data_IF_334492830524
#
_entry.id   IF_334492830524
#
_cell.length_a   1.000
_cell.length_b   1.000
_cell.length_c   1.000
_cell.angle_alpha   90.00
_cell.angle_beta   90.00
_cell.angle_gamma   90.00
#
_symmetry.space_group_name_H-M   'P 1'
#
loop_
_entity.id
_entity.type
_entity.pdbx_description
1 polymer ?
#
# COMPACT_ATOMS: atom_id res chain seq x y z
N UNK A 1 5.96 2.25 -16.38
CA UNK A 1 5.60 2.93 -15.58
C UNK A 1 4.15 3.15 -15.16
N UNK A 2 3.66 3.20 -13.84
CA UNK A 2 1.99 3.10 -13.41
C UNK A 2 1.39 4.42 -13.77
N UNK A 3 0.21 4.30 -14.66
CA UNK A 3 -0.66 5.58 -14.84
C UNK A 3 -1.44 5.82 -13.75
N UNK A 4 -1.15 6.65 -13.18
CA UNK A 4 -2.68 7.02 -12.26
C UNK A 4 -3.02 7.80 -12.78
N UNK A 5 -4.45 8.46 -12.55
CA UNK A 5 -5.57 9.52 -13.05
C UNK A 5 -4.47 10.64 -11.92
N UNK A 6 -4.51 11.74 -12.57
CA UNK A 6 -4.05 13.07 -11.78
C UNK A 6 -5.02 13.56 -10.59
N UNK A 7 -6.01 13.15 -10.59
CA UNK A 7 -6.99 13.82 -10.31
C UNK A 7 -7.74 12.81 -9.11
N UNK A 8 -6.93 11.43 -9.22
CA UNK A 8 -7.33 10.49 -8.05
C UNK A 8 -6.94 10.21 -6.87
N UNK A 9 -5.60 11.21 -6.59
CA UNK A 9 -5.24 11.54 -5.37
C UNK A 9 -4.79 10.03 -5.11
N UNK A 10 -4.25 9.20 -5.94
CA UNK A 10 -3.22 7.46 -5.86
C UNK A 10 -1.88 8.12 -6.74
N UNK A 11 -1.36 7.77 -6.01
CA UNK A 11 0.56 7.37 -6.41
C UNK A 11 0.96 6.02 -5.94
N UNK A 12 2.13 5.54 -6.83
CA UNK A 12 2.88 4.64 -6.33
C UNK A 12 3.53 4.30 -4.84
N UNK A 13 3.68 5.57 -4.07
CA UNK A 13 3.80 5.77 -2.84
C UNK A 13 2.76 5.47 -2.23
N UNK A 14 1.36 5.91 -2.58
CA UNK A 14 0.24 5.50 -1.34
C UNK A 14 -0.17 3.86 -1.49
N UNK A 15 0.39 3.37 -2.92
CA UNK A 15 0.38 1.45 -3.37
C UNK A 15 1.31 1.11 -2.40
N UNK A 16 2.31 1.44 -2.17
CA UNK A 16 3.62 0.76 -1.21
C UNK A 16 2.93 1.48 0.47
N UNK A 17 2.37 2.61 0.77
CA UNK A 17 2.26 2.46 1.66
C UNK A 17 1.00 1.55 2.29
N UNK A 18 0.16 1.31 1.43
CA UNK A 18 -1.15 0.29 1.43
C UNK A 18 -0.02 -1.27 1.79
N UNK A 19 0.49 -1.32 0.53
CA UNK A 19 1.81 -2.67 1.07
C UNK A 19 2.00 -2.98 2.41
N UNK A 20 2.60 -1.87 3.01
CA UNK A 20 3.13 -2.05 4.05
C UNK A 20 2.50 -1.95 5.19
N UNK A 21 1.01 -1.19 5.02
CA UNK A 21 -0.23 -1.72 6.17
C UNK A 21 -0.57 -3.34 6.07
N UNK A 22 -0.27 -3.96 4.74
CA UNK A 22 -1.05 -4.89 4.39
C UNK A 22 0.40 -5.95 5.34
N UNK A 23 1.52 -5.64 5.63
CA UNK A 23 2.31 -6.25 6.02
C UNK A 23 2.71 -6.36 7.16
N UNK A 24 2.43 -5.46 7.67
CA UNK A 24 2.14 -5.03 9.80
C UNK A 24 0.49 -5.80 9.81
N UNK A 25 0.00 -5.89 9.01
CA UNK A 25 -1.33 -6.82 9.57
C UNK A 25 -1.13 -8.42 9.58
N UNK A 26 -0.52 -8.60 8.23
CA UNK A 26 0.72 -10.04 8.30
C UNK A 26 1.25 -10.85 9.51
N UNK A 27 1.73 -9.74 10.00
CA UNK A 27 3.21 -9.44 10.54
C UNK A 27 2.49 -10.13 12.41
N UNK A 28 1.05 -9.65 12.13
CA UNK A 28 0.40 -9.26 13.37
C UNK A 28 -0.52 -10.70 13.42
N UNK A 29 -0.96 -11.06 12.56
CA UNK A 29 -2.48 -12.10 11.90
C UNK A 29 -3.36 -11.27 11.87
N UNK A 30 -3.49 -10.53 11.33
CA UNK A 30 -4.56 -9.78 10.89
C UNK A 30 -5.62 -9.23 12.29
N UNK A 31 -4.93 -8.78 13.16
CA UNK A 31 -6.13 -8.05 14.42
C UNK A 31 -7.40 -7.27 14.10
N UNK A 32 -8.61 -7.66 14.69
CA UNK A 32 -9.39 -7.03 14.23
C UNK A 32 -9.01 -5.11 14.55
N UNK A 33 -9.91 -4.28 13.69
CA UNK A 33 -9.69 -3.04 13.56
C UNK A 33 -8.93 -2.42 13.55
N UNK A 34 -7.39 -2.94 13.23
CA UNK A 34 -6.02 -2.32 13.23
C UNK A 34 -5.82 -1.92 11.66
N UNK A 35 -6.72 -3.10 10.48
CA UNK A 35 -6.85 -2.08 9.46
C UNK A 35 -7.25 -0.51 9.47
N UNK A 36 -8.54 -0.52 10.33
CA UNK A 36 -9.46 0.85 9.89
C UNK A 36 -8.57 1.61 10.52
N UNK A 37 -7.21 1.61 11.87
CA UNK A 37 -6.57 2.34 12.40
C UNK A 37 -5.94 3.13 11.53
N UNK A 38 -4.63 2.13 10.85
CA UNK A 38 -3.94 2.66 10.34
C UNK A 38 -4.42 3.23 8.54
N UNK A 39 -5.51 2.55 8.09
CA UNK A 39 -6.06 3.33 7.15
C UNK A 39 -6.51 4.83 7.41
N UNK A 40 -7.03 4.92 8.80
CA UNK A 40 -7.80 6.34 9.24
C UNK A 40 -6.34 7.43 9.10
N UNK A 41 -5.56 7.02 9.63
CA UNK A 41 -4.26 7.83 9.43
C UNK A 41 -3.42 7.98 8.57
N UNK A 42 -3.26 7.02 7.70
CA UNK A 42 -3.07 7.33 6.05
C UNK A 42 -3.80 8.06 5.35
N UNK A 43 -5.36 8.32 5.50
CA UNK A 43 -6.33 9.13 4.69
C UNK A 43 -6.24 10.84 5.68
N UNK A 44 -5.84 10.54 6.70
CA UNK A 44 -5.47 11.91 6.60
C UNK A 44 -3.94 12.47 6.09
N UNK A 45 -2.95 11.55 6.14
CA UNK A 45 -1.75 12.11 5.29
C UNK A 45 -1.86 12.86 3.82
N UNK A 46 -2.82 11.88 3.00
CA UNK A 46 -3.13 11.43 2.08
C UNK A 46 -4.34 12.27 0.95
N UNK A 47 -4.72 12.34 1.78
CA UNK A 47 -6.15 13.16 1.68
C UNK A 47 -7.14 11.94 0.81
N UNK A 48 -7.29 10.88 1.02
CA UNK A 48 -8.03 10.19 0.20
C UNK A 48 -9.01 9.37 1.78
N UNK A 49 -10.22 8.92 0.72
CA UNK A 49 -11.11 8.34 1.08
C UNK A 49 -10.53 7.36 2.43
N UNK A 50 -11.05 6.46 3.39
CA UNK A 50 -10.35 5.78 4.93
C UNK A 50 -10.89 4.45 3.93
N UNK A 51 -12.32 4.22 3.64
CA UNK A 51 -13.12 2.98 2.38
C UNK A 51 -12.12 2.79 1.38
N UNK A 52 -11.64 3.64 0.54
CA UNK A 52 -10.45 3.27 -0.47
C UNK A 52 -9.55 2.66 -0.35
N UNK A 53 -8.74 3.21 0.72
CA UNK A 53 -7.51 2.90 1.57
C UNK A 53 -8.12 1.18 2.16
N UNK A 54 -8.65 0.90 2.75
CA UNK A 54 -9.36 -0.46 3.15
C UNK A 54 -9.37 -1.26 1.88
N UNK A 55 -9.89 -0.84 1.55
CA UNK A 55 -10.46 -1.87 -0.07
C UNK A 55 -9.06 -2.07 -0.85
N UNK A 56 -7.80 -1.05 -0.96
CA UNK A 56 -6.48 -1.43 -1.31
C UNK A 56 -6.12 -2.19 -0.46
N UNK A 57 -6.13 -2.03 0.34
CA UNK A 57 -5.23 -3.10 1.55
C UNK A 57 -5.82 -4.35 1.74
N UNK A 58 -7.25 -4.45 1.32
CA UNK A 58 -8.04 -5.91 0.96
C UNK A 58 -7.26 -6.49 -0.45
N UNK A 59 -7.27 -5.68 -1.39
CA UNK A 59 -6.59 -6.07 -2.21
C UNK A 59 -5.30 -6.78 -2.35
N UNK A 60 -4.58 -6.74 -1.59
CA UNK A 60 -3.02 -7.39 -0.98
C UNK A 60 -3.74 -8.28 -0.55
N UNK A 61 -4.47 -8.18 0.52
CA UNK A 61 -4.92 -9.58 1.24
C UNK A 61 -5.68 -10.53 -0.06
N UNK A 62 -5.80 -9.93 -0.95
CA UNK A 62 -6.83 -11.62 -2.20
C UNK A 62 -5.59 -11.42 -2.98
N UNK A 63 -4.90 -10.65 -3.27
CA UNK A 63 -3.47 -11.30 -4.21
C UNK A 63 -2.47 -12.13 -3.05
N UNK A 64 -2.52 -12.24 -2.21
CA UNK A 64 -1.66 -13.12 -1.10
C UNK A 64 -2.50 -14.42 -0.84
N UNK A 65 -4.02 -14.60 -0.98
CA UNK A 65 -4.69 -15.73 -0.36
C UNK A 65 -5.48 -15.29 0.87
N UNK A 66 -5.09 -14.33 1.08
CA UNK A 66 -6.24 -14.52 2.57
C UNK A 66 -7.00 -13.76 2.34
N UNK A 67 -8.03 -13.38 1.48
CA UNK A 67 -9.52 -13.43 1.31
C UNK A 67 -9.50 -14.01 -0.27
N UNK A 68 -11.07 -13.56 -0.89
CA UNK A 68 -11.40 -13.76 -1.96
C UNK A 68 -10.63 -13.07 -2.90
N UNK A 69 -10.89 -13.69 -4.07
CA UNK A 69 -9.91 -12.63 -5.17
C UNK A 69 -10.88 -11.24 -5.54
N UNK A 70 -10.42 -10.05 -5.67
CA UNK A 70 -10.65 -8.96 -6.06
C UNK A 70 -10.32 -8.39 -7.58
N UNK A 71 -10.47 -7.31 -8.22
CA UNK A 71 -9.76 -6.54 -8.96
C UNK A 71 -8.98 -5.66 -8.55
N UNK A 72 -7.71 -6.23 -8.45
CA UNK A 72 -6.53 -5.35 -8.11
C UNK A 72 -6.23 -4.58 -8.79
N UNK A 73 -4.93 -3.70 -9.10
CA UNK A 73 -5.16 -2.59 -9.69
C UNK A 73 -3.20 -3.16 -10.16
N UNK A 74 -3.12 -2.67 -11.98
CA UNK A 74 -1.79 -2.88 -12.01
C UNK A 74 -0.30 -2.91 -11.30
N UNK A 75 -0.61 -1.57 -10.55
CA UNK A 75 0.21 -1.65 -9.39
C UNK A 75 0.25 -2.45 -8.42
N UNK A 76 -0.89 -2.87 -8.15
CA UNK A 76 -1.31 -3.40 -6.79
C UNK A 76 -0.73 -5.22 -7.52
N UNK A 77 -0.78 -5.82 -8.43
CA UNK A 77 -0.58 -7.00 -8.76
C UNK A 77 1.06 -7.02 -9.14
N UNK A 78 1.84 -5.96 -9.85
CA UNK A 78 2.81 -5.46 -9.65
C UNK A 78 3.81 -5.60 -8.44
N UNK A 79 3.26 -5.15 -6.99
CA UNK A 79 3.87 -5.12 -5.74
C UNK A 79 3.89 -6.51 -5.37
N UNK A 80 2.78 -7.11 -5.16
CA UNK A 80 2.26 -8.00 -4.74
C UNK A 80 3.41 -9.32 -5.30
N UNK A 81 4.04 -9.60 -6.89
CA UNK A 81 4.46 -10.20 -7.57
C UNK A 81 5.70 -9.92 -7.60
N UNK A 82 6.44 -8.78 -7.14
CA UNK A 82 8.06 -8.36 -7.06
C UNK A 82 8.58 -8.14 -5.48
N UNK A 83 7.59 -7.99 -4.67
CA UNK A 83 7.88 -7.59 -3.34
C UNK A 83 6.99 -8.48 -1.81
N UNK A 84 5.92 -9.02 -2.47
CA UNK A 84 4.90 -9.86 -1.38
C UNK A 84 6.13 -10.89 -0.74
N UNK A 85 7.24 -11.13 -1.18
CA UNK A 85 8.02 -12.17 -0.15
C UNK A 85 8.61 -11.33 0.91
N UNK A 86 8.82 -10.08 1.02
CA UNK A 86 9.64 -9.13 1.66
C UNK A 86 8.72 -9.16 3.18
N UNK A 87 9.38 -9.22 4.15
CA UNK A 87 9.17 -9.21 5.65
C UNK A 87 8.81 -7.76 5.75
N UNK A 88 8.26 -7.26 6.72
CA UNK A 88 7.47 -6.10 7.18
C UNK A 88 8.87 -4.95 7.45
N UNK A 89 10.23 -5.12 8.09
CA UNK A 89 10.74 -4.60 7.92
C UNK A 89 11.83 -4.29 6.33
N UNK A 90 11.85 -4.80 5.45
CA UNK A 90 12.24 -5.23 4.15
C UNK A 90 11.11 -4.25 3.49
N UNK A 91 9.73 -3.98 3.74
CA UNK A 91 8.72 -3.22 3.12
C UNK A 91 8.72 -1.85 3.23
N UNK A 92 9.13 -1.61 4.55
CA UNK A 92 9.25 -0.33 5.13
C UNK A 92 10.81 0.16 4.62
N UNK A 93 11.46 -0.55 3.92
CA UNK A 93 12.90 0.23 4.02
C UNK A 93 12.75 0.53 2.31
N UNK A 94 11.93 -0.39 1.31
CA UNK A 94 11.38 -0.27 0.06
C UNK A 94 10.54 1.44 -0.03
N UNK A 95 9.49 1.54 0.71
CA UNK A 95 9.13 2.58 1.19
C UNK A 95 9.72 3.82 1.41
N UNK A 96 10.68 3.65 2.07
CA UNK A 96 11.82 4.60 2.35
C UNK A 96 12.85 4.92 1.62
N UNK A 97 13.41 4.21 1.03
CA UNK A 97 13.84 4.07 -0.04
C UNK A 97 13.45 4.81 -1.65
N UNK A 98 12.40 4.51 -1.80
CA UNK A 98 11.24 5.09 -2.44
C UNK A 98 10.66 6.54 -2.18
N UNK A 99 10.49 7.37 -1.91
CA UNK A 99 10.57 8.24 -0.73
C UNK A 99 11.92 9.43 -0.88
N UNK A 100 13.24 8.59 -0.94
CA UNK A 100 14.13 8.98 -0.48
C UNK A 100 14.68 9.58 -2.20
N UNK A 101 14.21 8.87 -2.89
CA UNK A 101 14.24 9.09 -4.48
C UNK A 101 13.29 9.72 -5.26
N UNK A 102 12.20 10.06 -4.93
CA UNK A 102 11.18 10.58 -5.21
C UNK A 102 11.91 12.27 -4.67
N UNK A 103 12.22 12.43 -3.51
CA UNK A 103 12.61 14.13 -3.06
C UNK A 103 13.74 14.20 -3.59
N UNK A 104 14.55 13.22 -4.29
CA UNK A 104 15.91 13.97 -4.48
C UNK A 104 15.89 14.65 -5.92
N UNK A 105 14.77 13.71 -6.53
CA UNK A 105 13.99 14.54 -8.13
C UNK A 105 13.20 16.04 -7.92
N UNK A 106 12.90 16.32 -6.96
CA UNK A 106 11.98 17.18 -6.87
C UNK A 106 13.10 18.76 -6.77
N UNK A 107 13.92 18.23 -6.37
CA UNK A 107 14.80 19.36 -5.62
C UNK A 107 15.58 20.25 -6.85
N UNK A 108 15.07 21.17 -8.05
CA UNK A 108 16.09 22.10 -8.83
C UNK A 108 15.31 23.17 -8.56
#
# INVERSE_FOLDING_TARGET
MFNFKPESGWSLEIELECFVIYKQLESKGFPYGLQSELCDKLAERCKLDSGTLKAKVGNFKSEFGNTEPTHSSKATKYIAMNYGSMSLKESEALLTGYQLAVKATVSY
#
